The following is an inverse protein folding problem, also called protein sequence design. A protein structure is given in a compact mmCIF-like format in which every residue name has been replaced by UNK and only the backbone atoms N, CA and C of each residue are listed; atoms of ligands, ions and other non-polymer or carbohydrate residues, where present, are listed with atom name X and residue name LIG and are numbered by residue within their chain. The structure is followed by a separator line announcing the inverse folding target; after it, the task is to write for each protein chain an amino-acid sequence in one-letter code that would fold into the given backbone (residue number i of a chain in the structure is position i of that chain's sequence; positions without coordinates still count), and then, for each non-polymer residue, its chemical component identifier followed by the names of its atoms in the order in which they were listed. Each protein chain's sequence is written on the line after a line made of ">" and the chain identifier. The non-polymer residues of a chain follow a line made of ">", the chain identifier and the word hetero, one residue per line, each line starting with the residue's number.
data_IF_959173070849
#
_entry.id   IF_959173070849
#
_cell.length_a   1.000
_cell.length_b   1.000
_cell.length_c   1.000
_cell.angle_alpha   90.00
_cell.angle_beta   90.00
_cell.angle_gamma   90.00
#
_symmetry.space_group_name_H-M   'P 1'
#
loop_
_entity.id
_entity.type
_entity.pdbx_description
1 polymer ?
#
# COMPACT_ATOMS: atom_id res chain seq x y z
N UNK A 1 -12.75 4.11 0.84
CA UNK A 1 -11.56 4.35 0.13
C UNK A 1 -10.94 3.33 -0.17
N UNK A 2 -10.32 2.68 -0.97
CA UNK A 2 -9.47 1.80 -1.55
C UNK A 2 -8.12 2.43 -2.14
N UNK A 3 -7.08 1.84 -1.50
CA UNK A 3 -5.67 2.18 -2.07
C UNK A 3 -4.78 1.14 -2.64
N UNK A 4 -4.47 1.55 -3.20
CA UNK A 4 -3.21 0.25 -3.68
C UNK A 4 -1.67 0.83 -3.61
N UNK A 5 -1.37 -0.14 -3.08
CA UNK A 5 0.29 0.56 -2.70
C UNK A 5 1.65 -0.32 -2.67
N UNK A 6 2.33 -0.34 -3.53
CA UNK A 6 3.55 -0.89 -4.16
C UNK A 6 4.96 -0.39 -3.55
N UNK A 7 5.14 -1.28 -3.04
CA UNK A 7 6.65 -1.10 -2.28
C UNK A 7 7.42 -1.83 -3.14
N UNK A 8 9.25 -1.28 -3.67
CA UNK A 8 10.04 -2.10 -4.08
C UNK A 8 11.10 -1.76 -2.77
N UNK A 9 12.19 -2.27 -2.44
CA UNK A 9 13.36 -2.45 -1.81
C UNK A 9 14.08 -0.83 -2.50
N UNK A 10 15.22 -0.55 -1.83
CA UNK A 10 16.08 0.44 -2.57
C UNK A 10 17.32 -0.38 -2.17
N UNK A 11 18.25 -0.66 -3.28
CA UNK A 11 19.28 -1.18 -3.54
C UNK A 11 19.96 -1.44 -1.92
N UNK A 12 20.69 -2.42 -1.21
CA UNK A 12 21.15 -2.83 -0.32
C UNK A 12 20.54 -3.29 1.03
N UNK A 13 19.12 -2.47 0.63
CA UNK A 13 18.49 -2.62 2.08
C UNK A 13 17.55 -3.73 2.24
N UNK A 14 17.68 -4.95 1.36
CA UNK A 14 16.70 -6.63 1.69
C UNK A 14 16.73 -6.90 3.27
N UNK A 15 17.91 -7.23 3.74
CA UNK A 15 17.94 -7.79 4.66
C UNK A 15 17.65 -7.34 6.34
N UNK A 16 18.42 -5.57 5.97
CA UNK A 16 17.62 -4.61 6.94
C UNK A 16 15.85 -4.46 7.38
N UNK A 17 15.39 -4.50 5.85
CA UNK A 17 13.76 -4.38 5.77
C UNK A 17 12.82 -5.98 6.07
N UNK A 18 13.82 -7.33 5.78
CA UNK A 18 13.48 -8.20 6.16
C UNK A 18 13.09 -8.26 8.02
N UNK A 19 14.28 -8.19 8.14
CA UNK A 19 14.52 -7.68 9.75
C UNK A 19 13.81 -7.18 10.51
N UNK A 20 13.23 -5.86 10.08
CA UNK A 20 12.78 -4.72 10.42
C UNK A 20 10.85 -5.45 10.84
N UNK A 21 10.83 -6.43 9.53
CA UNK A 21 9.27 -6.75 9.51
C UNK A 21 9.43 -8.03 10.11
N UNK A 22 10.43 -8.95 10.61
CA UNK A 22 10.13 -10.07 11.00
C UNK A 22 10.29 -10.03 12.37
N UNK A 23 10.75 -8.71 13.15
CA UNK A 23 11.12 -8.24 14.87
C UNK A 23 9.60 -7.51 15.16
N UNK A 24 9.03 -6.74 13.92
CA UNK A 24 7.73 -5.92 14.76
C UNK A 24 6.86 -5.77 13.48
N UNK A 25 6.87 -6.77 12.42
CA UNK A 25 5.38 -7.01 11.45
C UNK A 25 5.98 -5.71 11.30
N UNK A 26 4.55 -5.30 10.16
CA UNK A 26 4.29 -4.11 9.56
C UNK A 26 2.92 -3.40 9.55
N UNK A 27 2.22 -2.92 10.87
CA UNK A 27 1.11 -2.97 11.15
C UNK A 27 0.65 -1.54 10.32
N UNK A 28 -0.45 -1.29 10.30
CA UNK A 28 -1.08 -0.11 9.23
C UNK A 28 -1.44 1.10 10.48
N UNK A 29 -0.87 1.99 10.33
CA UNK A 29 -1.82 3.01 11.13
C UNK A 29 -3.28 3.03 11.62
N UNK A 30 -3.94 3.91 12.74
CA UNK A 30 -4.87 3.83 13.56
C UNK A 30 -5.72 4.33 12.01
N UNK A 31 -7.28 4.01 11.92
CA UNK A 31 -8.17 4.51 10.88
C UNK A 31 -8.01 3.91 10.27
N UNK A 32 -6.92 2.69 9.61
CA UNK A 32 -7.10 1.44 8.73
C UNK A 32 -8.56 0.86 8.68
N UNK A 33 -9.29 0.84 7.81
CA UNK A 33 -10.38 -0.39 8.31
C UNK A 33 -9.89 -1.45 7.62
N UNK A 34 -9.14 -1.81 6.68
CA UNK A 34 -8.68 -3.43 6.51
C UNK A 34 -7.56 -3.20 5.86
N UNK A 35 -6.71 -4.18 5.58
CA UNK A 35 -5.81 -4.53 4.51
C UNK A 35 -5.03 -5.65 4.52
N UNK A 36 -4.21 -6.11 2.72
CA UNK A 36 -4.34 -7.49 2.44
C UNK A 36 -2.55 -6.91 1.79
N UNK A 37 -1.98 -7.82 2.74
CA UNK A 37 -0.42 -7.41 2.14
C UNK A 37 -0.18 -8.73 1.40
N UNK A 38 0.74 -8.65 -0.10
CA UNK A 38 0.87 -9.86 -0.70
C UNK A 38 2.19 -9.59 -1.24
N UNK A 39 2.93 -10.39 -0.96
CA UNK A 39 4.48 -10.27 -1.76
C UNK A 39 4.98 -11.09 -2.88
N UNK A 40 5.86 -10.65 -3.62
CA UNK A 40 6.76 -10.81 -4.78
C UNK A 40 7.49 -11.90 -4.05
N UNK A 41 8.02 -12.71 -5.61
CA UNK A 41 9.35 -13.31 -5.00
C UNK A 41 10.30 -12.98 -4.47
N UNK A 42 10.60 -13.51 -3.55
CA UNK A 42 11.82 -12.87 -2.43
C UNK A 42 11.71 -11.61 -1.75
N UNK A 43 10.25 -11.35 -1.44
CA UNK A 43 9.58 -9.79 -0.57
C UNK A 43 10.39 -8.70 -1.14
N UNK A 44 11.37 -8.72 -2.26
CA UNK A 44 11.80 -7.91 -2.72
C UNK A 44 10.85 -6.44 -3.52
N UNK A 45 9.70 -6.58 -3.59
CA UNK A 45 8.44 -5.88 -3.73
C UNK A 45 7.20 -6.25 -3.49
N UNK A 46 6.36 -5.13 -3.09
CA UNK A 46 4.89 -5.82 -3.22
C UNK A 46 3.97 -5.53 -3.15
N UNK A 47 2.39 -5.56 -2.47
CA UNK A 47 1.64 -4.92 -2.78
C UNK A 47 0.50 -5.10 -1.83
N UNK A 48 0.09 -3.92 -1.28
CA UNK A 48 -1.05 -4.12 -0.53
C UNK A 48 -2.60 -3.10 -0.72
N UNK A 49 -3.72 -3.82 -0.85
CA UNK A 49 -4.93 -3.01 -1.04
C UNK A 49 -5.32 -3.07 0.66
N UNK A 50 -5.68 -1.47 0.66
CA UNK A 50 -5.51 -1.00 1.59
C UNK A 50 -7.60 -0.04 1.71
N UNK A 51 -7.95 -0.23 2.59
CA UNK A 51 -9.26 0.24 2.75
C UNK A 51 -9.34 1.38 3.90
N UNK A 52 -9.51 2.35 3.74
CA UNK A 52 -9.68 3.32 4.65
C UNK A 52 -10.53 4.63 4.18
N UNK A 53 -10.68 5.62 5.46
CA UNK A 53 -11.75 6.51 4.33
C UNK A 53 -10.55 8.00 4.47
N UNK A 54 -9.65 7.81 5.25
CA UNK A 54 -8.53 8.80 5.06
C UNK A 54 -7.16 8.22 4.35
N UNK A 55 -6.71 9.00 3.29
CA UNK A 55 -5.43 8.55 2.38
C UNK A 55 -4.10 8.54 3.53
N UNK A 56 -4.56 9.55 4.47
CA UNK A 56 -3.11 9.91 5.49
C UNK A 56 -2.37 8.46 5.94
N UNK A 57 -3.06 7.31 6.01
CA UNK A 57 -3.06 5.92 6.57
C UNK A 57 -2.18 5.45 6.02
N UNK A 58 -2.11 5.25 4.36
CA UNK A 58 -0.96 5.18 3.45
C UNK A 58 0.01 6.41 3.54
N UNK A 59 -0.33 7.39 3.74
CA UNK A 59 1.06 8.45 3.99
C UNK A 59 1.82 8.08 4.95
N UNK A 60 1.61 7.44 5.93
CA UNK A 60 2.25 7.92 7.00
C UNK A 60 2.69 6.30 7.39
N UNK A 61 2.07 5.14 6.69
CA UNK A 61 2.75 3.60 6.88
C UNK A 61 4.21 3.70 5.62
N UNK A 62 3.87 4.33 4.49
CA UNK A 62 5.06 4.61 3.36
C UNK A 62 6.00 5.58 4.31
N UNK A 63 5.87 6.57 4.95
CA UNK A 63 6.95 7.07 5.63
C UNK A 63 7.55 6.34 6.97
N UNK A 64 6.96 5.26 7.25
CA UNK A 64 7.82 4.33 8.47
C UNK A 64 8.72 3.75 7.99
N UNK A 65 8.31 3.36 6.36
CA UNK A 65 9.38 2.34 5.56
C UNK A 65 9.99 3.28 4.21
N UNK A 66 9.97 4.75 4.55
CA UNK A 66 10.45 5.28 3.33
C UNK A 66 12.11 5.44 3.15
N UNK A 67 12.80 5.18 4.20
CA UNK A 67 14.18 5.40 4.39
C UNK A 67 14.58 4.08 3.33
N UNK A 68 14.03 2.76 3.40
CA UNK A 68 14.40 1.55 3.12
C UNK A 68 13.43 0.95 1.57
N UNK A 69 12.70 2.01 1.46
CA UNK A 69 11.62 1.33 0.27
C UNK A 69 11.20 2.58 -0.91
N UNK A 70 11.10 2.17 -1.84
CA UNK A 70 10.35 2.93 -2.60
C UNK A 70 9.16 2.76 -2.62
N UNK A 71 8.12 3.53 -2.77
CA UNK A 71 6.63 3.36 -2.99
C UNK A 71 6.00 4.27 -3.82
N UNK A 72 4.64 3.60 -4.47
CA UNK A 72 3.88 4.42 -4.93
C UNK A 72 2.59 3.86 -4.44
N UNK A 73 1.25 5.16 -4.36
CA UNK A 73 0.09 4.67 -3.78
C UNK A 73 -0.62 5.57 -4.90
N UNK A 74 -1.73 4.15 -5.30
CA UNK A 74 -2.58 4.56 -6.16
C UNK A 74 -4.14 4.62 -5.83
N UNK A 75 -4.78 5.39 -5.83
CA UNK A 75 -6.70 5.51 -5.39
C UNK A 75 -6.92 4.61 -6.56
N UNK A 76 -7.97 3.92 -5.88
CA UNK A 76 -8.37 2.63 -7.02
C UNK A 76 -9.69 2.83 -6.45
N UNK A 77 -10.67 2.32 -7.79
CA UNK A 77 -12.17 2.02 -7.26
C UNK A 77 -12.45 0.75 -8.34
N UNK A 78 -13.54 -0.24 -7.34
CA UNK A 78 -14.47 -1.28 -7.95
C UNK A 78 -15.10 -0.55 -8.92
N UNK A 79 -15.87 -2.15 -9.50
CA UNK A 79 -16.34 -1.90 -10.79
C UNK A 79 -18.17 -0.81 -10.42
N UNK A 80 -18.05 -1.21 -8.88
CA UNK A 80 -19.63 -0.50 -9.08
C UNK A 80 -19.34 0.86 -8.39
N UNK A 81 -17.88 1.59 -8.01
CA UNK A 81 -17.69 2.68 -7.92
C UNK A 81 -17.26 3.31 -9.65
N UNK A 82 -16.46 3.18 -10.56
CA UNK A 82 -16.18 2.89 -11.02
C UNK A 82 -17.23 3.45 -12.33
N UNK A 83 -17.91 2.49 -12.66
CA UNK A 83 -19.33 2.73 -13.35
C UNK A 83 -20.20 3.90 -13.88
N UNK A 84 -20.59 4.28 -12.15
CA UNK A 84 -20.80 5.31 -12.68
C UNK A 84 -20.07 6.84 -13.05
N UNK A 85 -19.04 6.65 -12.62
CA UNK A 85 -18.37 7.68 -12.91
C UNK A 85 -17.75 7.64 -14.44
N UNK A 86 -17.42 6.65 -14.82
CA UNK A 86 -17.47 6.54 -16.21
C UNK A 86 -18.83 6.95 -17.05
N UNK A 87 -20.19 6.62 -16.68
CA UNK A 87 -20.94 6.79 -17.34
C UNK A 87 -21.60 8.56 -17.37
N UNK A 88 -21.12 9.42 -16.08
CA UNK A 88 -21.27 10.65 -16.43
C UNK A 88 -19.68 10.90 -17.15
N UNK A 89 -18.90 10.64 -17.98
CA UNK A 89 -18.68 11.22 -19.05
C UNK A 89 -19.10 10.83 -20.44
N UNK A 90 -19.19 9.68 -20.61
CA UNK A 90 -19.98 8.78 -21.95
C UNK A 90 -21.23 9.54 -21.85
N UNK A 91 -22.29 9.68 -20.69
CA UNK A 91 -23.82 9.62 -21.46
C UNK A 91 -24.00 11.10 -21.40
#
# INVERSE_FOLDING_TARGET
>A
MTFLMHWSFKTGYHEVAARKFLSGGAPFPEGTKSFKRLHGPGSCEGWIIVEADDPNVCYQHAAEWAEIMHWTVTPVCTDEEAGPLIAKVYS
#
